data_IF_714127856361
#
_entry.id   IF_714127856361
#
_cell.length_a   1.000
_cell.length_b   1.000
_cell.length_c   1.000
_cell.angle_alpha   90.00
_cell.angle_beta   90.00
_cell.angle_gamma   90.00
#
_symmetry.space_group_name_H-M   'P 1'
#
loop_
_entity.id
_entity.type
_entity.pdbx_description
1 polymer ?
#
# COMPACT_ATOMS: atom_id res chain seq x y z
N UNK A 1 13.61 11.46 27.26
CA UNK A 1 13.07 12.72 27.08
C UNK A 1 11.61 11.75 28.19
N UNK A 2 11.13 12.71 29.00
CA UNK A 2 9.96 12.49 29.83
C UNK A 2 8.45 12.35 29.52
N UNK A 3 7.77 11.54 29.53
CA UNK A 3 6.59 11.44 28.88
C UNK A 3 5.65 12.19 28.83
N UNK A 4 4.97 12.76 28.62
CA UNK A 4 3.88 13.27 28.09
C UNK A 4 2.64 12.76 27.62
N UNK A 5 1.69 13.35 28.66
CA UNK A 5 0.01 13.04 28.17
C UNK A 5 -0.44 14.39 27.20
N UNK A 6 -1.22 13.56 25.90
CA UNK A 6 -1.62 15.04 25.13
C UNK A 6 -3.25 14.46 25.13
N UNK A 7 -4.25 15.27 25.34
CA UNK A 7 -5.60 14.84 25.49
C UNK A 7 -5.87 15.04 23.74
N UNK A 8 -7.06 14.52 23.51
CA UNK A 8 -7.67 14.41 21.73
C UNK A 8 -7.97 16.08 21.68
N UNK A 9 -8.62 16.64 22.52
CA UNK A 9 -9.20 18.38 22.65
C UNK A 9 -7.69 18.96 22.81
N UNK A 10 -6.57 18.89 23.37
CA UNK A 10 -5.63 19.46 22.84
C UNK A 10 -4.72 19.06 21.27
N UNK A 11 -4.96 18.41 20.87
CA UNK A 11 -4.73 17.74 19.57
C UNK A 11 -5.36 18.06 18.43
N UNK A 12 -6.91 18.28 19.10
CA UNK A 12 -7.76 18.92 17.68
C UNK A 12 -7.88 20.82 17.69
N UNK A 13 -7.27 21.47 18.68
CA UNK A 13 -6.90 23.00 19.29
C UNK A 13 -5.66 23.25 17.81
N UNK A 14 -4.58 22.06 17.68
CA UNK A 14 -3.37 22.61 17.13
C UNK A 14 -3.70 22.44 15.41
N UNK A 15 -2.76 23.35 14.94
CA UNK A 15 -3.29 23.36 13.59
C UNK A 15 -3.13 22.09 12.52
N UNK A 16 -4.32 21.54 11.82
CA UNK A 16 -4.71 20.87 11.31
C UNK A 16 -4.06 20.70 9.77
N UNK A 17 -3.72 19.53 9.65
CA UNK A 17 -2.80 19.51 8.08
C UNK A 17 -4.04 17.79 7.45
N UNK A 18 -4.79 18.19 5.85
CA UNK A 18 -4.93 17.53 5.02
C UNK A 18 -3.76 16.75 4.17
N UNK A 19 -3.91 15.72 4.49
CA UNK A 19 -3.19 14.63 3.22
C UNK A 19 -4.10 13.18 2.90
N UNK A 20 -3.79 13.52 1.53
CA UNK A 20 -4.53 12.22 0.46
C UNK A 20 -3.49 11.51 0.45
N UNK A 21 -3.99 9.87 0.73
CA UNK A 21 -2.79 8.83 0.85
C UNK A 21 -3.47 7.57 0.00
N UNK A 22 -2.81 6.77 -0.49
CA UNK A 22 -3.44 5.55 -0.52
C UNK A 22 -2.94 4.62 0.61
N UNK A 23 -4.04 4.07 1.14
CA UNK A 23 -3.87 2.88 2.63
C UNK A 23 -4.21 1.40 1.29
N UNK A 24 -2.86 1.32 1.89
CA UNK A 24 -3.07 -0.37 0.99
C UNK A 24 -2.26 -1.43 1.94
N UNK A 25 -3.34 -2.98 2.27
CA UNK A 25 -2.60 -4.24 2.87
C UNK A 25 -1.84 -4.28 2.34
N UNK A 26 -0.63 -4.81 2.86
CA UNK A 26 0.39 -5.52 2.70
C UNK A 26 0.06 -7.07 1.92
N UNK A 27 -0.89 -7.28 1.91
CA UNK A 27 -1.74 -8.90 1.58
C UNK A 27 -2.23 -8.59 0.37
N UNK A 28 -2.41 -6.66 0.17
CA UNK A 28 -3.01 -6.70 -1.56
C UNK A 28 -2.39 -7.37 -2.83
N UNK A 29 -3.04 -7.82 -3.39
CA UNK A 29 -2.64 -9.38 -4.37
C UNK A 29 -2.58 -10.69 -3.78
N UNK A 30 -2.89 -10.62 -2.93
CA UNK A 30 -2.19 -12.73 -2.19
C UNK A 30 -2.96 -13.20 -3.24
N UNK A 31 -3.90 -13.39 -3.04
CA UNK A 31 -4.56 -14.62 -4.08
C UNK A 31 -3.61 -14.85 -5.38
N UNK A 32 -3.27 -14.04 -6.27
CA UNK A 32 -2.34 -14.28 -6.74
C UNK A 32 -1.01 -14.63 -6.79
N UNK A 33 -0.43 -15.17 -5.68
CA UNK A 33 0.15 -15.83 -5.20
C UNK A 33 0.14 -17.93 -5.51
N UNK A 34 -1.22 -17.75 -5.54
CA UNK A 34 -1.88 -18.57 -6.02
C UNK A 34 -1.40 -20.01 -7.32
N UNK A 35 -0.79 -19.45 -7.98
CA UNK A 35 0.04 -19.73 -9.19
C UNK A 35 0.99 -20.70 -9.03
N UNK A 36 1.79 -19.92 -8.15
CA UNK A 36 2.88 -21.20 -7.22
C UNK A 36 2.07 -22.04 -6.16
N UNK A 37 1.55 -21.39 -4.58
CA UNK A 37 1.00 -21.97 -3.83
C UNK A 37 0.59 -21.17 -3.16
N UNK A 38 -1.00 -21.43 -2.24
CA UNK A 38 -1.88 -20.70 -1.40
C UNK A 38 -0.98 -20.07 -0.47
N UNK A 39 -1.12 -18.58 -0.15
CA UNK A 39 -0.29 -18.09 0.91
C UNK A 39 -1.17 -17.71 1.82
N UNK A 40 -0.38 -17.68 3.47
CA UNK A 40 -1.76 -17.65 4.17
C UNK A 40 -2.55 -16.20 4.48
N UNK A 41 -3.61 -16.33 5.26
CA UNK A 41 -4.21 -14.95 5.18
C UNK A 41 -5.29 -14.60 3.73
N UNK A 42 -5.96 -13.67 4.61
CA UNK A 42 -7.11 -13.28 3.67
C UNK A 42 -6.82 -13.21 1.73
N UNK A 43 -7.28 -13.74 1.16
CA UNK A 43 -7.26 -13.61 -0.09
C UNK A 43 -7.34 -13.06 -1.00
N UNK A 44 -6.78 -11.42 -0.62
CA UNK A 44 -7.51 -9.61 -2.00
C UNK A 44 -6.65 -10.33 -3.20
N UNK A 45 -7.81 -9.66 -3.72
CA UNK A 45 -7.14 -9.50 -5.37
C UNK A 45 -6.70 -8.42 -5.65
N UNK A 46 -7.34 -7.32 -5.68
CA UNK A 46 -6.89 -5.99 -6.25
C UNK A 46 -7.41 -4.70 -5.31
N UNK A 47 -8.16 -5.32 -4.33
CA UNK A 47 -9.62 -4.33 -3.43
C UNK A 47 -8.89 -4.18 -2.28
N UNK A 48 -7.74 -4.84 -2.04
CA UNK A 48 -7.21 -4.25 -0.09
C UNK A 48 -6.48 -3.18 -0.33
N UNK A 49 -7.07 -2.27 -0.90
CA UNK A 49 -6.75 -0.58 -1.06
C UNK A 49 -8.04 0.56 -1.19
N UNK A 50 -7.73 1.81 -0.31
CA UNK A 50 -8.35 2.45 -0.52
C UNK A 50 -7.66 4.18 -0.68
N UNK A 51 -8.29 4.78 -1.85
CA UNK A 51 -7.30 6.42 -1.36
C UNK A 51 -8.28 6.90 -0.43
N UNK A 52 -7.72 7.70 0.96
CA UNK A 52 -7.94 8.68 1.60
C UNK A 52 -7.92 9.80 1.83
N UNK A 53 -8.78 10.69 2.05
CA UNK A 53 -8.07 12.03 3.00
C UNK A 53 -8.28 12.11 4.14
N UNK A 54 -7.23 12.09 4.81
CA UNK A 54 -6.75 12.37 6.42
C UNK A 54 -6.52 13.66 6.39
N UNK A 55 -6.89 13.87 8.09
CA UNK A 55 -6.83 15.51 8.82
C UNK A 55 -6.55 15.00 9.70
N UNK A 56 -5.75 15.79 10.67
CA UNK A 56 -4.68 15.62 12.02
C UNK A 56 -3.80 16.91 11.96
N UNK A 57 -2.58 16.30 13.02
CA UNK A 57 -1.47 17.05 13.29
C UNK A 57 -0.29 16.33 12.92
N UNK A 58 0.41 16.89 11.83
CA UNK A 58 1.86 16.10 11.96
C UNK A 58 2.21 16.30 13.03
N UNK A 59 3.35 14.76 12.86
CA UNK A 59 4.09 14.72 14.27
C UNK A 59 5.58 15.58 14.65
N UNK A 60 5.85 16.07 13.87
CA UNK A 60 6.76 17.69 13.82
C UNK A 60 5.92 18.28 14.26
N UNK A 61 5.07 18.85 13.95
CA UNK A 61 4.07 20.16 14.48
C UNK A 61 3.55 19.81 15.91
N UNK A 62 3.42 18.65 16.22
CA UNK A 62 3.20 18.02 17.77
C UNK A 62 4.13 18.23 18.46
N UNK A 63 5.22 18.01 18.40
CA UNK A 63 6.82 17.69 18.90
C UNK A 63 7.14 19.61 19.39
N UNK A 64 6.80 20.38 18.31
CA UNK A 64 7.21 21.91 18.08
C UNK A 64 6.41 22.25 18.84
N UNK A 65 5.04 22.08 19.27
CA UNK A 65 3.77 22.80 19.59
C UNK A 65 4.03 22.21 21.46
N UNK A 66 4.61 21.53 21.86
CA UNK A 66 4.83 20.81 23.10
C UNK A 66 6.40 21.26 23.51
N UNK A 67 7.48 21.53 22.93
CA UNK A 67 8.74 21.67 22.95
C UNK A 67 8.88 20.49 23.03
N UNK A 68 8.98 19.63 22.58
CA UNK A 68 9.43 18.37 22.43
C UNK A 68 10.43 18.13 21.97
N UNK A 69 11.80 17.60 22.19
CA UNK A 69 12.86 17.46 21.63
C UNK A 69 13.27 15.87 21.34
N UNK A 70 13.21 15.25 20.43
CA UNK A 70 13.37 13.89 20.30
C UNK A 70 14.95 13.25 20.61
N UNK A 71 15.36 12.43 20.89
CA UNK A 71 17.13 12.00 21.41
C UNK A 71 17.79 11.95 20.24
N UNK A 72 18.54 12.38 19.85
CA UNK A 72 19.68 12.23 18.85
C UNK A 72 20.18 10.91 18.38
N UNK A 73 20.09 9.79 19.51
CA UNK A 73 19.88 8.52 19.16
C UNK A 73 18.69 7.39 18.62
N UNK A 74 17.63 8.55 18.84
CA UNK A 74 16.49 7.28 18.22
C UNK A 74 16.43 7.40 16.72
N UNK A 75 15.86 6.49 16.48
CA UNK A 75 15.99 6.12 14.82
C UNK A 75 15.00 5.48 14.17
N UNK A 76 13.75 5.18 15.58
CA UNK A 76 12.46 4.85 14.61
C UNK A 76 11.59 5.44 15.82
N UNK A 77 9.92 5.48 15.16
CA UNK A 77 9.10 5.89 15.73
C UNK A 77 8.29 4.68 15.62
N UNK A 78 7.96 4.29 17.24
CA UNK A 78 6.96 3.06 17.76
C UNK A 78 5.56 3.51 17.68
N UNK A 79 4.46 3.06 17.33
CA UNK A 79 3.18 3.14 17.42
C UNK A 79 2.20 1.94 17.93
N UNK A 80 1.61 2.13 19.07
CA UNK A 80 1.29 1.46 20.40
C UNK A 80 -0.48 1.88 20.02
N UNK A 81 -1.41 0.72 19.96
CA UNK A 81 -2.64 0.76 19.56
C UNK A 81 -3.60 0.01 20.53
N UNK A 82 -4.74 0.86 20.70
CA UNK A 82 -5.20 -0.21 22.35
C UNK A 82 -6.02 -0.93 21.92
N UNK A 83 -5.62 -2.10 20.43
CA UNK A 83 -6.22 -3.29 19.95
C UNK A 83 -6.02 -4.43 21.65
N UNK A 84 -7.26 -4.65 21.74
CA UNK A 84 -7.11 -6.03 22.78
C UNK A 84 -6.01 -7.20 22.18
N UNK A 85 -5.07 -7.50 22.86
CA UNK A 85 -4.59 -9.14 22.27
C UNK A 85 -5.61 -9.84 21.95
N UNK A 86 -5.09 -10.70 21.17
CA UNK A 86 -5.87 -11.53 20.48
C UNK A 86 -6.11 -12.65 21.42
N UNK A 87 -4.58 -13.04 22.01
CA UNK A 87 -4.46 -13.61 23.33
C UNK A 87 -3.67 -13.36 24.05
N UNK A 88 -4.48 -13.70 25.58
CA UNK A 88 -3.52 -13.28 26.61
C UNK A 88 -2.06 -12.89 26.49
N UNK A 89 -1.51 -13.84 25.82
CA UNK A 89 0.37 -14.17 25.69
C UNK A 89 0.87 -13.56 24.50
N UNK A 90 -0.15 -12.27 23.63
CA UNK A 90 0.24 -11.90 22.46
C UNK A 90 0.38 -10.54 22.96
N UNK A 91 1.42 -9.96 22.62
CA UNK A 91 1.54 -8.41 22.88
C UNK A 91 0.34 -7.68 22.29
N UNK A 92 0.41 -5.85 22.63
CA UNK A 92 -0.44 -5.29 22.19
C UNK A 92 0.15 -4.74 20.54
N UNK A 93 -0.66 -4.58 19.76
CA UNK A 93 -0.75 -3.81 18.63
C UNK A 93 0.54 -2.99 18.19
N UNK A 94 1.57 -3.51 17.98
CA UNK A 94 3.05 -2.57 18.16
C UNK A 94 3.61 -2.17 16.40
N UNK A 95 4.03 -1.11 16.02
CA UNK A 95 4.32 -1.42 14.94
C UNK A 95 5.87 0.09 14.59
N UNK A 96 6.88 -0.19 14.32
CA UNK A 96 8.14 0.12 14.28
C UNK A 96 8.23 0.96 12.97
N UNK A 97 8.65 2.11 12.64
CA UNK A 97 9.10 2.73 11.11
C UNK A 97 10.28 3.57 11.82
N UNK A 98 11.42 3.76 10.48
CA UNK A 98 12.18 4.58 10.65
C UNK A 98 11.87 5.96 10.68
N UNK A 99 12.59 6.59 11.58
CA UNK A 99 12.26 8.64 12.13
C UNK A 99 12.41 8.85 11.07
N UNK A 100 13.30 9.15 10.36
CA UNK A 100 14.06 10.23 9.42
C UNK A 100 13.00 10.24 8.52
N UNK A 101 12.29 8.86 7.95
CA UNK A 101 11.34 9.18 6.82
C UNK A 101 9.93 9.64 7.11
N UNK A 102 9.45 9.29 8.76
CA UNK A 102 7.83 9.79 8.90
C UNK A 102 7.83 11.19 9.91
N UNK A 103 9.27 10.98 10.15
CA UNK A 103 8.95 12.52 11.01
C UNK A 103 7.97 13.65 10.18
N UNK A 104 8.33 14.16 9.08
CA UNK A 104 7.85 15.22 8.82
C UNK A 104 6.26 14.99 8.23
N UNK A 105 5.81 13.87 7.55
CA UNK A 105 5.04 13.18 6.65
C UNK A 105 3.97 12.54 7.47
N UNK A 106 4.43 11.49 8.77
CA UNK A 106 3.26 10.90 9.58
C UNK A 106 2.48 12.06 9.98
N UNK A 107 0.99 11.34 9.94
CA UNK A 107 -0.12 12.41 10.57
C UNK A 107 -0.62 11.36 12.22
N UNK A 108 -0.94 12.34 12.81
CA UNK A 108 -2.24 12.08 14.51
C UNK A 108 -3.37 12.31 13.72
N UNK A 109 -4.06 11.71 12.66
CA UNK A 109 -5.32 11.84 11.78
C UNK A 109 -6.67 11.58 13.14
N UNK A 110 -7.54 12.39 13.20
CA UNK A 110 -8.81 12.56 14.09
C UNK A 110 -10.51 12.15 12.82
N UNK A 111 -9.85 12.95 11.60
CA UNK A 111 -10.89 12.66 10.42
C UNK A 111 -10.14 11.99 9.14
N UNK A 112 -11.30 11.59 8.29
CA UNK A 112 -11.04 10.23 7.54
C UNK A 112 -12.17 10.78 6.53
N UNK A 113 -11.97 11.57 5.34
CA UNK A 113 -12.76 12.12 4.05
C UNK A 113 -13.34 12.97 4.43
N UNK A 114 -13.30 14.26 5.59
CA UNK A 114 -14.18 14.99 6.06
C UNK A 114 -14.98 15.01 7.61
N UNK A 115 -15.22 13.72 7.51
CA UNK A 115 -15.49 13.53 9.12
C UNK A 115 -14.76 12.61 10.00
N UNK A 116 -15.13 12.68 11.07
CA UNK A 116 -14.48 11.96 12.45
C UNK A 116 -14.02 10.21 11.93
N UNK A 117 -13.40 9.95 12.08
CA UNK A 117 -12.42 8.51 12.04
C UNK A 117 -13.73 7.43 13.01
N UNK A 118 -14.35 6.80 12.00
CA UNK A 118 -15.45 5.61 12.92
C UNK A 118 -14.45 4.55 13.90
N UNK A 119 -14.84 4.11 14.73
CA UNK A 119 -14.42 3.63 15.39
C UNK A 119 -13.84 1.91 14.86
N UNK A 120 -14.38 1.53 13.63
CA UNK A 120 -13.79 0.16 13.05
C UNK A 120 -13.09 0.79 12.23
N UNK A 121 -12.64 2.31 11.74
CA UNK A 121 -11.49 2.66 11.20
C UNK A 121 -10.12 3.08 12.08
N UNK A 122 -10.26 3.07 13.49
CA UNK A 122 -9.07 2.83 14.20
C UNK A 122 -9.51 4.66 14.99
N UNK A 123 -10.54 5.51 14.69
CA UNK A 123 -10.76 6.80 15.74
C UNK A 123 -11.55 6.08 17.31
N UNK A 124 -11.18 7.43 17.85
CA UNK A 124 -10.68 8.91 17.82
C UNK A 124 -9.53 8.97 16.71
N UNK A 125 -8.55 8.03 17.49
CA UNK A 125 -7.09 8.92 16.88
C UNK A 125 -6.26 7.58 15.90
N UNK A 126 -5.45 7.73 14.94
CA UNK A 126 -4.97 6.95 14.73
C UNK A 126 -3.60 7.43 13.75
N UNK A 127 -2.51 6.74 14.03
CA UNK A 127 -1.28 7.26 13.03
C UNK A 127 -1.68 7.04 11.27
N UNK A 128 -1.30 7.75 10.80
CA UNK A 128 -1.00 7.54 9.54
C UNK A 128 0.26 8.04 8.78
N UNK A 129 0.92 7.13 8.09
CA UNK A 129 2.36 6.98 7.78
C UNK A 129 2.55 6.84 6.22
N UNK A 130 1.69 7.97 4.78
CA UNK A 130 1.45 8.09 3.88
C UNK A 130 2.92 7.21 3.17
N UNK A 131 2.60 6.32 1.92
CA UNK A 131 3.48 5.91 1.87
C UNK A 131 3.91 4.43 2.07
N UNK A 132 3.63 4.09 3.46
CA UNK A 132 3.58 2.82 4.16
C UNK A 132 2.24 2.19 3.98
N UNK A 133 2.70 0.35 3.92
CA UNK A 133 1.70 -0.76 4.47
C UNK A 133 0.19 -0.06 5.24
N UNK A 134 -0.70 -0.80 5.22
CA UNK A 134 -2.12 0.02 6.29
C UNK A 134 -1.74 -0.96 7.77
N UNK A 135 -0.31 -1.73 8.01
CA UNK A 135 -0.08 -2.37 8.60
C UNK A 135 0.78 -1.17 9.62
N UNK A 136 1.24 -0.29 9.27
CA UNK A 136 1.98 0.67 9.96
C UNK A 136 1.37 1.48 10.28
N UNK A 137 0.35 1.79 9.72
CA UNK A 137 -0.81 3.00 9.76
C UNK A 137 -1.47 2.37 11.46
N UNK A 138 -1.29 2.50 12.71
CA UNK A 138 -2.06 2.10 13.94
C UNK A 138 -3.13 2.92 14.18
N UNK A 139 -4.09 1.74 14.47
CA UNK A 139 -5.68 2.17 14.50
C UNK A 139 -5.48 2.63 16.23
N UNK A 140 -6.43 2.99 16.31
CA UNK A 140 -6.87 3.52 18.03
C UNK A 140 -5.35 3.77 18.82
N UNK A 141 -4.81 5.15 18.23
CA UNK A 141 -3.75 5.34 18.62
C UNK A 141 -3.93 5.45 19.88
N UNK A 142 -2.98 4.71 21.05
CA UNK A 142 -2.44 5.42 22.80
C UNK A 142 -1.19 6.00 22.94
N UNK A 143 0.19 5.41 22.29
CA UNK A 143 1.42 5.52 22.87
C UNK A 143 2.10 5.96 21.30
N UNK A 144 2.89 7.08 21.48
CA UNK A 144 4.20 6.98 20.48
C UNK A 144 5.32 6.79 21.33
N UNK A 145 5.87 5.83 20.95
CA UNK A 145 7.84 5.85 21.15
C UNK A 145 8.77 6.47 20.58
N UNK A 146 9.92 7.22 20.69
CA UNK A 146 11.09 7.60 19.74
C UNK A 146 12.13 6.41 20.32
N UNK A 147 12.67 5.73 19.82
CA UNK A 147 13.59 4.37 20.43
C UNK A 147 14.63 4.25 18.98
N UNK A 148 16.22 3.75 19.76
CA UNK A 148 17.22 3.52 19.00
C UNK A 148 16.89 2.45 18.22
N UNK A 149 16.28 1.13 19.14
CA UNK A 149 16.11 -0.51 18.46
C UNK A 149 14.69 -0.16 17.91
N UNK A 150 13.97 -0.89 17.24
CA UNK A 150 13.13 -1.46 16.71
C UNK A 150 11.87 -2.14 17.74
N UNK A 151 10.80 -2.33 17.88
CA UNK A 151 9.50 -3.29 18.96
C UNK A 151 9.54 -4.75 18.65
N UNK A 152 10.26 -5.36 20.23
CA UNK A 152 10.39 -6.73 19.74
C UNK A 152 9.03 -7.45 19.86
N UNK A 153 8.03 -6.47 20.07
CA UNK A 153 6.61 -6.91 19.43
C UNK A 153 6.37 -8.18 18.65
N UNK A 154 5.55 -9.04 18.74
CA UNK A 154 5.44 -10.37 17.63
C UNK A 154 5.17 -9.62 16.56
N UNK A 155 3.96 -8.56 16.35
CA UNK A 155 3.05 -7.95 15.57
C UNK A 155 4.33 -7.51 14.50
N UNK A 156 5.74 -6.95 14.95
CA UNK A 156 6.31 -5.95 14.63
C UNK A 156 7.67 -7.01 14.25
N UNK A 157 8.15 -8.09 15.12
CA UNK A 157 9.43 -8.62 14.66
C UNK A 157 8.88 -9.93 13.92
N UNK A 158 7.67 -10.81 13.84
CA UNK A 158 7.83 -12.12 13.15
C UNK A 158 6.42 -12.08 12.32
N UNK A 159 5.50 -10.83 12.14
CA UNK A 159 4.35 -10.49 11.16
C UNK A 159 4.75 -9.23 10.26
N UNK A 160 4.35 -9.27 9.21
CA UNK A 160 4.57 -7.99 8.31
C UNK A 160 6.04 -7.82 7.95
N UNK A 161 6.54 -9.44 7.11
CA UNK A 161 7.90 -9.23 6.81
C UNK A 161 8.30 -10.31 5.53
N UNK A 162 8.64 -9.90 4.88
CA UNK A 162 9.08 -10.31 3.35
C UNK A 162 10.36 -10.92 3.56
N UNK A 163 11.02 -12.15 3.03
CA UNK A 163 12.29 -12.92 2.86
C UNK A 163 13.13 -12.34 1.71
N UNK A 164 14.04 -12.48 2.42
CA UNK A 164 15.61 -11.41 1.09
C UNK A 164 15.22 -12.30 0.12
N UNK A 165 15.57 -13.72 0.20
CA UNK A 165 15.35 -14.77 -0.70
C UNK A 165 14.39 -15.69 -1.09
N UNK A 166 14.87 -15.91 -2.01
CA UNK A 166 13.59 -16.80 -2.81
C UNK A 166 13.43 -18.03 -1.73
N UNK A 167 11.74 -18.47 -1.50
CA UNK A 167 11.40 -19.53 -1.02
C UNK A 167 10.32 -20.22 -1.66
N UNK A 168 10.75 -21.42 -1.85
CA UNK A 168 9.68 -22.55 -2.43
C UNK A 168 8.90 -22.57 -1.77
N UNK A 169 7.73 -23.14 -2.14
CA UNK A 169 6.27 -23.12 -1.59
C UNK A 169 6.41 -24.79 -0.57
N UNK A 170 6.07 -24.74 1.24
CA UNK A 170 6.32 -25.60 1.19
C UNK A 170 7.59 -25.71 2.38
N UNK A 171 8.53 -24.34 1.89
CA UNK A 171 9.59 -24.07 3.12
C UNK A 171 9.16 -23.33 4.00
N UNK A 172 9.65 -23.21 5.46
CA UNK A 172 9.34 -21.97 6.83
C UNK A 172 10.34 -21.89 7.23
N UNK A 173 11.43 -21.20 6.25
CA UNK A 173 12.42 -20.30 7.38
C UNK A 173 12.25 -19.73 8.41
N UNK A 174 13.08 -19.73 9.43
CA UNK A 174 13.02 -18.88 10.38
C UNK A 174 12.67 -17.43 10.07
N UNK A 175 11.78 -16.97 10.70
CA UNK A 175 11.64 -14.77 10.57
C UNK A 175 12.95 -14.42 11.10
N UNK A 176 13.46 -13.91 10.70
CA UNK A 176 14.87 -13.06 11.62
C UNK A 176 15.24 -11.93 10.83
N UNK A 177 16.00 -10.89 11.48
CA UNK A 177 16.09 -9.61 10.97
C UNK A 177 17.07 -9.75 9.86
N UNK A 178 17.69 -11.03 9.73
CA UNK A 178 18.84 -11.45 9.13
C UNK A 178 18.16 -12.24 7.33
N UNK A 179 16.96 -12.72 7.82
CA UNK A 179 16.67 -13.75 6.95
C UNK A 179 15.65 -12.87 6.09
N UNK A 180 14.85 -11.44 6.28
CA UNK A 180 13.72 -10.96 6.23
C UNK A 180 13.86 -9.51 5.99
N UNK A 181 12.82 -8.59 5.36
CA UNK A 181 12.71 -7.07 5.58
C UNK A 181 11.37 -6.86 5.85
N UNK A 182 11.17 -5.94 6.65
CA UNK A 182 10.11 -5.68 7.46
C UNK A 182 9.47 -4.98 5.83
N UNK A 183 7.73 -5.34 6.03
CA UNK A 183 6.96 -4.71 4.82
C UNK A 183 6.71 -3.04 5.15
N UNK A 184 6.97 -1.98 4.88
CA UNK A 184 7.26 -0.41 5.12
C UNK A 184 6.73 0.24 3.89
N UNK A 185 7.37 0.04 2.93
CA UNK A 185 7.03 0.65 1.63
C UNK A 185 6.44 0.48 0.99
N UNK A 186 5.04 1.24 0.30
CA UNK A 186 4.45 0.88 -0.65
C UNK A 186 5.27 0.34 -2.62
N UNK A 187 5.08 -0.87 -2.48
CA UNK A 187 5.93 -1.08 -3.96
C UNK A 187 4.54 -0.22 -5.03
N UNK A 188 5.80 0.22 -5.99
CA UNK A 188 5.11 0.60 -7.38
C UNK A 188 4.12 -0.20 -7.88
N UNK A 189 2.81 0.28 -8.05
CA UNK A 189 1.57 -0.84 -8.68
C UNK A 189 1.00 0.16 -9.45
N UNK A 190 0.63 -0.64 -10.64
CA UNK A 190 -0.75 -0.13 -11.46
C UNK A 190 -1.94 -1.19 -11.23
N UNK A 191 -2.87 -1.11 -11.17
CA UNK A 191 -4.41 -2.03 -11.48
C UNK A 191 -4.70 -1.42 -12.44
N UNK A 192 -5.85 -2.48 -13.29
CA UNK A 192 -6.84 -2.18 -13.83
C UNK A 192 -8.31 -2.19 -13.31
N UNK A 193 -9.18 -1.45 -13.37
CA UNK A 193 -10.51 -1.08 -12.80
C UNK A 193 -11.45 -1.57 -13.86
N UNK A 194 -11.24 -0.95 -15.29
CA UNK A 194 -12.32 -1.73 -16.06
C UNK A 194 -11.05 -1.66 -17.06
N UNK A 195 -11.74 -3.43 -17.98
CA UNK A 195 -12.98 -3.70 -17.52
C UNK A 195 -12.92 -4.72 -16.40
N UNK A 196 -13.53 -5.05 -16.18
CA UNK A 196 -13.66 -6.34 -15.04
C UNK A 196 -12.89 -7.80 -15.56
N UNK A 197 -12.19 -8.22 -14.80
CA UNK A 197 -12.24 -9.84 -15.28
C UNK A 197 -13.60 -10.58 -15.57
N UNK A 198 -13.31 -11.22 -17.29
CA UNK A 198 -14.36 -11.92 -17.84
C UNK A 198 -15.14 -11.00 -18.15
N UNK A 199 -15.30 -9.74 -18.53
CA UNK A 199 -16.02 -9.14 -18.89
C UNK A 199 -16.64 -9.22 -20.53
N UNK A 200 -17.54 -9.47 -20.69
CA UNK A 200 -18.49 -9.47 -22.62
C UNK A 200 -18.23 -8.38 -23.22
N UNK A 201 -17.43 -7.79 -24.45
CA UNK A 201 -16.78 -7.28 -25.20
C UNK A 201 -17.72 -7.46 -26.27
N UNK A 202 -18.77 -6.45 -27.03
CA UNK A 202 -18.41 -6.40 -28.73
C UNK A 202 -18.04 -5.69 -29.43
N UNK A 203 -18.15 -5.65 -30.54
CA UNK A 203 -17.28 -4.13 -31.52
C UNK A 203 -17.70 -3.01 -31.60
N UNK A 204 -16.26 -2.51 -31.65
CA UNK A 204 -16.62 -0.57 -30.69
C UNK A 204 -15.07 -0.42 -29.77
N UNK A 205 -15.79 0.91 -29.52
CA UNK A 205 -14.62 1.65 -28.08
C UNK A 205 -14.36 0.41 -27.29
N UNK A 206 -13.45 -0.06 -26.65
CA UNK A 206 -13.65 -0.54 -25.27
C UNK A 206 -12.64 0.61 -24.21
N UNK A 207 -13.38 1.13 -23.32
CA UNK A 207 -12.76 1.97 -22.49
C UNK A 207 -12.06 1.47 -21.34
N UNK A 208 -10.57 1.96 -21.37
CA UNK A 208 -10.06 0.85 -20.10
C UNK A 208 -9.49 1.76 -18.97
N UNK A 209 -9.68 1.89 -17.51
CA UNK A 209 -9.42 2.46 -16.98
C UNK A 209 -8.58 2.04 -15.22
N UNK A 210 -7.69 2.61 -14.64
CA UNK A 210 -6.62 1.68 -13.75
C UNK A 210 -6.68 3.54 -12.85
N UNK A 211 -5.48 2.70 -11.78
CA UNK A 211 -4.94 3.77 -11.33
C UNK A 211 -3.06 3.16 -10.57
N UNK A 212 -2.50 3.97 -11.00
CA UNK A 212 -0.93 3.41 -10.44
C UNK A 212 -0.54 4.43 -9.57
N UNK A 213 0.03 3.71 -8.41
CA UNK A 213 0.68 4.57 -6.90
C UNK A 213 1.86 4.11 -6.86
N UNK A 214 3.15 4.37 -5.62
CA UNK A 214 4.03 3.57 -5.18
C UNK A 214 3.97 4.54 -3.65
N UNK A 215 5.32 4.61 -2.72
CA UNK A 215 5.38 4.88 -1.87
C UNK A 215 5.55 6.32 -2.03
N UNK A 216 5.37 7.13 -2.67
CA UNK A 216 5.04 8.79 -2.82
C UNK A 216 6.54 9.74 -2.60
N UNK A 217 7.99 9.00 -2.66
CA UNK A 217 9.01 9.27 -2.34
C UNK A 217 9.93 9.96 -4.23
N UNK A 218 8.91 9.77 -4.65
CA UNK A 218 9.33 9.99 -6.30
C UNK A 218 7.43 10.25 -7.34
N UNK A 219 7.53 10.76 -8.35
CA UNK A 219 6.57 9.95 -9.28
C UNK A 219 6.07 9.00 -9.86
N UNK A 220 5.32 8.87 -9.93
CA UNK A 220 4.88 7.79 -11.05
C UNK A 220 5.15 8.92 -12.17
N UNK A 221 5.81 8.31 -13.18
CA UNK A 221 6.04 9.11 -14.64
C UNK A 221 5.52 8.04 -15.78
N UNK A 222 5.21 7.41 -15.86
CA UNK A 222 4.26 6.52 -16.98
C UNK A 222 3.24 5.53 -16.17
N UNK A 223 2.48 4.69 -17.21
CA UNK A 223 1.77 3.67 -16.91
C UNK A 223 1.24 3.30 -18.67
N UNK A 224 1.46 1.57 -18.29
CA UNK A 224 1.61 0.65 -19.88
C UNK A 224 0.29 -0.27 -19.50
N UNK A 225 -0.16 -0.12 -20.84
CA UNK A 225 -1.07 -1.26 -21.56
C UNK A 225 -0.41 -1.97 -21.95
N UNK A 226 -1.09 -3.49 -22.56
CA UNK A 226 -0.57 -4.29 -23.11
C UNK A 226 -1.96 -4.87 -23.30
N UNK A 227 -2.56 -5.61 -24.66
CA UNK A 227 -3.60 -6.41 -25.35
C UNK A 227 -3.33 -7.20 -25.81
N UNK A 228 -2.08 -7.93 -25.83
CA UNK A 228 -1.42 -9.17 -26.02
C UNK A 228 -0.56 -10.12 -24.97
N UNK A 229 -1.03 -9.88 -23.65
CA UNK A 229 -0.67 -10.75 -22.58
C UNK A 229 0.94 -10.29 -22.15
N UNK A 230 1.30 -9.31 -22.80
CA UNK A 230 2.93 -8.38 -22.13
C UNK A 230 3.57 -8.39 -23.31
N UNK A 231 3.30 -9.02 -24.48
CA UNK A 231 4.19 -9.08 -25.86
C UNK A 231 4.71 -7.47 -26.23
N UNK A 232 4.05 -6.56 -26.50
CA UNK A 232 3.54 -4.89 -26.58
C UNK A 232 3.39 -4.67 -25.74
N UNK A 233 3.60 -3.22 -25.58
CA UNK A 233 3.16 -2.20 -24.81
C UNK A 233 2.67 -0.88 -25.10
N UNK A 234 1.90 0.10 -25.08
CA UNK A 234 1.70 1.07 -24.86
C UNK A 234 1.16 1.97 -23.96
N UNK A 235 1.94 3.21 -24.14
CA UNK A 235 2.18 4.21 -22.69
C UNK A 235 0.35 4.65 -22.82
N UNK A 236 -0.23 4.91 -21.63
CA UNK A 236 -1.95 5.26 -21.10
C UNK A 236 -1.61 7.06 -20.58
N UNK A 237 -3.23 7.60 -21.11
CA UNK A 237 -3.12 8.28 -20.43
C UNK A 237 -3.03 8.62 -19.05
N UNK A 238 -1.78 9.01 -18.63
CA UNK A 238 -1.84 9.28 -16.75
C UNK A 238 -2.41 10.77 -16.53
N UNK A 239 -2.90 10.52 -15.38
CA UNK A 239 -3.38 11.94 -14.59
C UNK A 239 -2.77 12.18 -13.40
N UNK A 240 -2.36 13.79 -13.07
CA UNK A 240 -1.88 13.94 -11.80
C UNK A 240 -2.61 13.87 -10.63
N UNK A 241 -1.60 13.21 -9.50
CA UNK A 241 -2.34 12.59 -8.56
C UNK A 241 -2.69 13.49 -7.30
N UNK A 242 -3.73 13.79 -6.50
CA UNK A 242 -3.97 14.65 -5.74
C UNK A 242 -3.15 14.55 -4.79
N UNK A 243 -1.91 14.21 -4.32
CA UNK A 243 -1.15 14.02 -3.92
C UNK A 243 0.18 13.17 -3.84
N UNK A 244 1.18 13.56 -3.70
CA UNK A 244 2.33 12.78 -3.93
C UNK A 244 2.50 11.00 -3.56
N UNK A 245 0.96 10.97 -2.52
CA UNK A 245 0.88 9.48 -1.73
C UNK A 245 -0.78 8.52 -2.51
N UNK A 246 -1.05 10.20 -3.26
CA UNK A 246 -2.03 9.31 -3.94
C UNK A 246 -2.26 8.80 -5.20
N UNK A 247 -3.19 8.31 -5.80
CA UNK A 247 -3.47 7.34 -7.08
C UNK A 247 -2.87 8.25 -8.17
N UNK A 248 -2.77 7.99 -9.10
CA UNK A 248 -2.46 8.65 -10.73
C UNK A 248 -3.99 8.02 -11.44
N UNK A 249 -4.58 8.30 -11.54
CA UNK A 249 -5.58 7.66 -12.49
C UNK A 249 -4.87 7.92 -13.91
N UNK A 250 -5.40 6.62 -15.08
CA UNK A 250 -4.84 6.35 -15.88
C UNK A 250 -5.98 5.84 -16.89
N UNK A 251 -6.03 6.11 -18.10
CA UNK A 251 -7.09 5.78 -19.35
C UNK A 251 -6.85 5.61 -20.36
N UNK A 252 -7.07 4.88 -21.15
CA UNK A 252 -7.26 4.18 -22.18
C UNK A 252 -8.51 4.36 -23.49
N UNK A 253 -8.42 3.78 -25.01
CA UNK A 253 -9.65 3.39 -25.64
C UNK A 253 -8.81 2.61 -26.30
N UNK A 254 -9.40 1.11 -26.36
CA UNK A 254 -9.29 0.38 -27.29
C UNK A 254 -9.94 0.23 -28.68
N UNK A 255 -9.89 -0.71 -29.73
CA UNK A 255 -10.81 -0.48 -30.72
C UNK A 255 -10.72 -2.10 -30.77
N UNK A 256 -11.77 -2.56 -30.94
CA UNK A 256 -12.13 -3.99 -31.37
C UNK A 256 -13.02 -3.89 -32.27
N UNK A 257 -12.91 -4.80 -33.47
CA UNK A 257 -13.69 -4.46 -34.67
C UNK A 257 -13.29 -3.52 -36.05
N UNK A 258 -13.35 -3.56 -37.14
CA UNK A 258 -13.07 -2.87 -37.97
C UNK A 258 -11.51 -3.20 -38.52
N UNK A 259 -11.47 -2.99 -39.68
CA UNK A 259 -10.41 -3.38 -40.42
C UNK A 259 -8.42 -3.15 -39.93
N UNK A 260 -8.91 -2.56 -38.60
CA UNK A 260 -7.42 -2.79 -38.04
C UNK A 260 -7.73 -3.54 -37.15
N UNK A 261 -7.01 -4.92 -37.36
CA UNK A 261 -7.33 -6.36 -36.97
C UNK A 261 -6.03 -6.21 -35.89
N UNK A 262 -6.44 -6.51 -34.65
CA UNK A 262 -5.48 -6.40 -33.58
C UNK A 262 -5.66 -7.50 -33.58
N UNK A 263 -4.35 -7.93 -33.64
CA UNK A 263 -3.82 -8.96 -34.43
C UNK A 263 -3.34 -10.42 -33.00
N UNK A 264 -4.21 -10.99 -32.99
CA UNK A 264 -4.64 -12.44 -32.63
C UNK A 264 -5.69 -13.09 -32.28
N UNK A 265 -5.90 -13.72 -33.23
CA UNK A 265 -7.45 -14.15 -33.19
C UNK A 265 -7.72 -15.40 -31.39
N UNK A 266 -8.18 -14.93 -30.86
CA UNK A 266 -8.88 -15.02 -29.51
C UNK A 266 -9.87 -14.47 -29.10
N UNK A 267 -10.98 -15.64 -28.85
CA UNK A 267 -12.18 -15.10 -28.01
C UNK A 267 -11.94 -14.14 -27.05
N UNK A 268 -10.62 -14.07 -26.25
CA UNK A 268 -10.17 -13.68 -25.05
C UNK A 268 -9.34 -12.98 -25.44
N UNK A 269 -8.94 -11.30 -24.72
CA UNK A 269 -8.15 -10.89 -24.56
C UNK A 269 -7.11 -10.77 -23.30
N UNK A 270 -6.00 -10.61 -23.07
CA UNK A 270 -5.56 -10.61 -21.83
C UNK A 270 -4.73 -9.17 -21.37
N UNK A 271 -5.67 -8.43 -21.06
CA UNK A 271 -4.81 -6.78 -20.87
C UNK A 271 -4.15 -6.83 -19.57
N UNK A 272 -3.06 -6.58 -19.95
CA UNK A 272 -1.61 -6.47 -18.23
C UNK A 272 -1.53 -4.78 -18.45
N UNK A 273 -1.86 -4.23 -17.13
CA UNK A 273 -1.33 -3.32 -16.57
C UNK A 273 0.04 -3.11 -16.11
N UNK A 274 0.91 -1.78 -16.19
CA UNK A 274 2.53 -1.86 -15.58
C UNK A 274 2.30 -0.59 -15.22
N UNK A 275 3.21 0.38 -14.11
CA UNK A 275 3.61 1.91 -14.00
C UNK A 275 5.41 1.66 -13.87
N UNK A 276 5.71 2.42 -14.02
CA UNK A 276 6.84 3.47 -13.78
C UNK A 276 7.05 4.31 -12.59
N UNK A 277 8.00 4.54 -11.75
CA UNK A 277 8.27 5.68 -11.27
C UNK A 277 9.75 6.65 -11.67
N UNK A 278 10.06 7.63 -11.67
CA UNK A 278 10.93 8.11 -11.80
C UNK A 278 12.49 7.86 -11.01
N UNK A 279 12.49 7.17 -10.45
CA UNK A 279 13.35 6.34 -10.12
C UNK A 279 14.01 4.66 -10.58
N UNK A 280 12.69 4.77 -11.40
CA UNK A 280 13.11 3.36 -12.65
C UNK A 280 12.61 2.09 -11.86
N UNK A 281 12.06 2.44 -11.05
CA UNK A 281 11.08 1.32 -10.31
C UNK A 281 9.82 0.66 -11.30
N UNK A 282 9.67 -0.43 -11.41
CA UNK A 282 8.42 -1.03 -12.51
C UNK A 282 8.17 -2.07 -11.43
N UNK A 283 6.87 -2.57 -11.98
CA UNK A 283 6.11 -4.12 -11.62
C UNK A 283 7.07 -4.63 -12.66
N UNK A 284 7.03 -6.28 -12.08
CA UNK A 284 7.89 -7.36 -12.60
C UNK A 284 6.74 -7.80 -13.33
N UNK A 285 7.17 -8.96 -14.10
CA UNK A 285 5.89 -9.34 -14.84
C UNK A 285 5.35 -9.91 -13.88
N UNK A 286 3.93 -10.36 -14.32
CA UNK A 286 2.87 -11.02 -13.13
C UNK A 286 3.10 -12.64 -12.43
N UNK A 287 3.70 -13.52 -13.11
CA UNK A 287 4.35 -14.81 -12.63
C UNK A 287 5.84 -13.83 -12.09
N UNK A 288 7.05 -12.72 -12.04
CA UNK A 288 7.83 -13.27 -11.34
C UNK A 288 8.10 -12.81 -10.39
N UNK A 289 6.73 -12.57 -9.37
CA UNK A 289 6.70 -12.28 -8.21
C UNK A 289 7.54 -13.38 -6.97
N UNK A 290 8.46 -12.85 -6.36
CA UNK A 290 8.65 -14.27 -5.54
C UNK A 290 7.70 -14.49 -4.21
N UNK A 291 7.67 -15.80 -4.25
CA UNK A 291 6.71 -16.25 -3.85
C UNK A 291 6.47 -16.02 -1.83
N UNK A 292 5.57 -15.67 -1.22
CA UNK A 292 6.11 -16.06 0.67
C UNK A 292 4.83 -16.83 1.23
N UNK A 293 5.59 -16.83 2.29
CA UNK A 293 4.44 -18.11 2.91
C UNK A 293 2.60 -17.05 3.65
N UNK A 294 3.26 -15.61 3.76
CA UNK A 294 2.53 -14.81 4.27
C UNK A 294 1.70 -14.15 2.91
N UNK A 295 2.15 -13.90 1.35
CA UNK A 295 1.36 -13.25 0.68
C UNK A 295 1.27 -11.54 0.65
N UNK A 296 2.82 -11.22 1.03
CA UNK A 296 2.75 -9.89 1.22
C UNK A 296 3.45 -9.02 -0.06
N UNK A 297 3.48 -8.46 -0.11
CA UNK A 297 3.92 -7.48 -1.48
C UNK A 297 3.65 -8.03 -2.89
N UNK A 298 2.61 -8.54 -3.22
CA UNK A 298 2.63 -8.44 -4.45
C UNK A 298 2.48 -7.66 -5.71
N UNK A 299 3.19 -7.29 -6.26
CA UNK A 299 3.50 -6.36 -6.77
C UNK A 299 3.94 -6.06 -8.47
N UNK A 300 3.88 -7.43 -8.60
CA UNK A 300 3.35 -8.22 -10.29
C UNK A 300 2.73 -7.14 -11.31
N UNK A 301 2.62 -6.96 -12.45
CA UNK A 301 1.80 -6.86 -13.40
C UNK A 301 0.16 -6.91 -13.13
N UNK A 302 -0.27 -6.33 -13.16
CA UNK A 302 -2.20 -6.31 -13.02
C UNK A 302 -2.36 -7.20 -14.59
N UNK A 303 -3.77 -7.78 -14.56
CA UNK A 303 -3.81 -8.74 -15.25
C UNK A 303 -5.41 -9.18 -15.44
N UNK A 304 -6.14 -8.36 -16.47
CA UNK A 304 -7.68 -8.74 -16.80
C UNK A 304 -7.57 -9.50 -18.19
N UNK A 305 -8.47 -10.79 -18.13
CA UNK A 305 -9.04 -11.03 -19.42
C UNK A 305 -10.67 -11.08 -19.53
N UNK A 306 -10.63 -10.52 -20.92
CA UNK A 306 -12.00 -10.12 -21.24
C UNK A 306 -12.49 -10.86 -22.25
N UNK A 307 -13.82 -11.39 -22.50
CA UNK A 307 -14.41 -12.15 -23.77
C UNK A 307 -14.55 -10.94 -24.78
N UNK A 308 -14.24 -11.21 -26.31
CA UNK A 308 -14.68 -10.29 -27.48
C UNK A 308 -15.57 -11.75 -28.01
N UNK A 309 -16.81 -11.19 -28.31
CA UNK A 309 -17.43 -11.47 -28.87
C UNK A 309 -18.21 -10.75 -30.58
#
# INVERSE_FOLDING_TARGET
>A
MPARTVSLSELIRLEQTLTVAVLQCAGNGRAFYARSAMASGTQWRRGGMAQVSWQGVRLRDLLNSLDLRVSANARFLTAEGLDPAARPADDDYEQSVPLGDVLDTALLATSMNGEPIPAIHGGPLRLVTPGYYGSMNVKWLNRLRFEEGRSSSRHHAQRYRTFRDRIEPGIAPEVTEETTNSTWHQKIKSVIWAPVEEERRFPGPIKVSGVAWNDGRTEVVAAELSTDGGNTWCRVNLEAPLSPYGWYPWHATLWYGGNRQLTSGGTFRDLRGRAFDAYGRSQPDYGSVHWNPSGYEWYGEDRVKISLH
#
